data_IF_408290243849
#
_entry.id   IF_408290243849
#
_cell.length_a   1.000
_cell.length_b   1.000
_cell.length_c   1.000
_cell.angle_alpha   90.00
_cell.angle_beta   90.00
_cell.angle_gamma   90.00
#
_symmetry.space_group_name_H-M   'P 1'
#
loop_
_entity.id
_entity.type
_entity.pdbx_description
1 polymer ?
#
# COMPACT_ATOMS: atom_id res chain seq x y z
N UNK A 1 -1.62 36.15 -32.21
CA UNK A 1 -0.81 37.57 -31.82
C UNK A 1 -1.40 38.94 -30.90
N UNK A 2 -2.80 38.99 -31.67
CA UNK A 2 -3.65 39.59 -30.89
C UNK A 2 -4.19 39.18 -29.51
N UNK A 3 -4.51 38.62 -28.91
CA UNK A 3 -4.41 37.70 -27.86
C UNK A 3 -3.37 38.14 -27.01
N UNK A 4 -1.99 37.77 -27.50
CA UNK A 4 -1.15 38.18 -26.67
C UNK A 4 -0.70 39.76 -26.34
N UNK A 5 -0.99 40.40 -27.47
CA UNK A 5 -1.53 41.86 -27.29
C UNK A 5 -1.59 42.51 -26.07
N UNK A 6 -3.11 41.83 -26.06
CA UNK A 6 -4.02 42.19 -25.34
C UNK A 6 -3.93 41.86 -23.82
N UNK A 7 -3.37 40.59 -23.78
CA UNK A 7 -2.89 39.93 -22.37
C UNK A 7 -1.19 40.98 -22.07
N UNK A 8 -0.50 41.34 -22.64
CA UNK A 8 0.63 42.07 -22.49
C UNK A 8 0.81 43.62 -22.09
N UNK A 9 -0.42 44.54 -22.90
CA UNK A 9 -0.76 45.68 -22.78
C UNK A 9 -2.06 46.15 -22.51
N UNK A 10 -2.86 45.15 -22.17
CA UNK A 10 -3.64 46.08 -21.00
C UNK A 10 -3.57 46.53 -19.97
N UNK A 11 -3.95 47.30 -19.87
CA UNK A 11 -4.13 48.84 -18.97
C UNK A 11 -3.79 48.38 -17.59
N UNK A 12 -3.95 47.22 -17.11
CA UNK A 12 -4.44 46.88 -15.62
C UNK A 12 -3.33 45.86 -14.98
N UNK A 13 -2.40 45.59 -15.67
CA UNK A 13 -1.41 44.60 -15.45
C UNK A 13 -0.38 45.42 -14.60
N UNK A 14 -0.41 45.53 -13.52
CA UNK A 14 0.23 46.23 -12.28
C UNK A 14 1.22 44.72 -11.45
N UNK A 15 0.76 43.67 -11.64
CA UNK A 15 1.06 42.43 -10.76
C UNK A 15 2.59 41.81 -11.23
N UNK A 16 3.58 42.32 -10.75
CA UNK A 16 4.67 41.82 -11.57
C UNK A 16 4.84 40.09 -11.60
N UNK A 17 4.43 39.70 -10.77
CA UNK A 17 4.53 38.12 -10.25
C UNK A 17 3.34 37.12 -11.42
N UNK A 18 2.50 38.10 -11.98
CA UNK A 18 1.23 37.22 -13.10
C UNK A 18 2.35 37.84 -14.27
N UNK A 19 3.19 38.93 -14.51
CA UNK A 19 3.23 39.14 -15.57
C UNK A 19 4.73 37.68 -15.86
N UNK A 20 5.89 37.68 -14.63
CA UNK A 20 6.73 36.75 -15.03
C UNK A 20 6.30 35.69 -15.25
N UNK A 21 5.09 35.06 -14.56
CA UNK A 21 5.02 33.76 -14.94
C UNK A 21 4.37 33.38 -16.21
N UNK A 22 3.59 34.29 -16.49
CA UNK A 22 3.33 34.50 -18.36
C UNK A 22 4.92 34.56 -18.86
N UNK A 23 5.51 35.30 -19.01
CA UNK A 23 7.13 35.32 -19.22
C UNK A 23 7.47 34.25 -19.20
N UNK A 24 7.92 33.13 -18.62
CA UNK A 24 8.15 31.56 -18.40
C UNK A 24 7.43 31.07 -19.37
N UNK A 25 6.20 30.94 -18.90
CA UNK A 25 5.12 29.99 -19.34
C UNK A 25 4.77 29.99 -21.03
N UNK A 26 5.44 30.82 -21.07
CA UNK A 26 5.22 31.44 -22.44
C UNK A 26 5.73 31.89 -23.51
N UNK A 27 7.35 31.34 -22.74
CA UNK A 27 8.73 31.67 -23.52
C UNK A 27 8.86 30.51 -24.15
N UNK A 28 8.55 29.86 -25.39
CA UNK A 28 8.63 28.58 -25.82
C UNK A 28 10.75 28.41 -26.25
N UNK A 29 10.87 29.58 -27.01
CA UNK A 29 12.31 29.56 -27.22
C UNK A 29 13.42 29.61 -26.05
N UNK A 30 12.86 29.93 -24.46
CA UNK A 30 13.46 29.87 -23.70
C UNK A 30 13.49 28.28 -22.85
N UNK A 31 12.71 27.63 -22.66
CA UNK A 31 12.28 26.35 -22.35
C UNK A 31 12.07 25.22 -23.33
N UNK A 32 12.72 24.22 -23.11
CA UNK A 32 12.38 22.95 -23.52
C UNK A 32 11.59 22.47 -23.30
N UNK A 33 10.70 22.51 -21.90
CA UNK A 33 9.50 21.80 -21.35
C UNK A 33 8.30 22.45 -20.60
N UNK A 34 7.17 22.37 -20.63
CA UNK A 34 6.19 22.91 -19.82
C UNK A 34 6.79 22.89 -18.29
N UNK A 35 7.50 21.48 -17.80
CA UNK A 35 7.67 21.21 -16.71
C UNK A 35 9.07 22.52 -15.89
N UNK A 36 9.62 22.78 -16.81
CA UNK A 36 10.66 23.34 -16.50
C UNK A 36 10.62 25.44 -16.49
N UNK A 37 9.48 25.37 -17.88
CA UNK A 37 8.49 26.30 -17.38
C UNK A 37 8.19 27.39 -16.33
N UNK A 38 7.53 26.14 -16.05
CA UNK A 38 6.67 25.95 -14.61
C UNK A 38 7.59 26.11 -13.62
N UNK A 39 8.06 25.24 -13.47
CA UNK A 39 9.49 25.53 -12.69
C UNK A 39 9.86 26.35 -12.06
N UNK A 40 10.32 27.71 -13.29
CA UNK A 40 11.00 28.57 -13.11
C UNK A 40 10.42 29.85 -12.55
N UNK A 41 8.96 29.77 -13.02
CA UNK A 41 7.88 30.45 -13.23
C UNK A 41 7.80 30.52 -11.21
N UNK A 42 7.59 28.99 -10.90
CA UNK A 42 6.97 28.89 -9.26
C UNK A 42 8.57 29.40 -8.35
N UNK A 43 9.33 28.90 -8.75
CA UNK A 43 10.48 29.59 -7.93
C UNK A 43 10.31 31.08 -7.63
N UNK A 44 10.79 31.76 -9.32
CA UNK A 44 10.73 32.80 -9.24
C UNK A 44 9.42 33.85 -8.12
N UNK A 45 8.78 33.40 -8.36
CA UNK A 45 7.42 33.65 -7.88
C UNK A 45 6.82 33.17 -6.48
N UNK A 46 7.20 32.26 -6.10
CA UNK A 46 7.21 31.85 -4.66
C UNK A 46 5.82 31.06 -4.58
N UNK A 47 4.92 30.30 -5.39
CA UNK A 47 4.25 29.74 -5.48
C UNK A 47 4.62 27.79 -5.91
N UNK A 48 3.60 27.25 -5.35
CA UNK A 48 3.56 25.99 -5.92
C UNK A 48 2.67 25.63 -6.27
N UNK A 49 2.90 23.95 -7.14
CA UNK A 49 1.75 23.69 -8.14
C UNK A 49 2.18 22.44 -8.19
N UNK A 50 0.80 21.29 -7.82
CA UNK A 50 0.67 20.22 -7.98
C UNK A 50 -0.66 19.96 -8.82
N UNK A 51 -0.48 18.75 -9.17
CA UNK A 51 -1.54 17.96 -10.43
C UNK A 51 -2.16 17.06 -9.88
N UNK A 52 -2.96 16.48 -9.41
CA UNK A 52 -3.24 15.51 -9.03
C UNK A 52 -4.63 14.42 -9.87
N UNK A 53 -4.15 13.14 -9.62
CA UNK A 53 -4.92 12.25 -10.28
C UNK A 53 -6.46 12.39 -10.27
N UNK A 54 -7.32 11.73 -10.33
CA UNK A 54 -8.68 11.80 -9.70
C UNK A 54 -8.82 11.30 -9.03
N UNK A 55 -8.06 10.09 -8.19
CA UNK A 55 -8.12 9.90 -6.78
C UNK A 55 -7.17 11.16 -5.38
N UNK A 56 -6.73 12.36 -6.07
CA UNK A 56 -5.75 12.95 -5.75
C UNK A 56 -4.78 12.83 -5.29
N UNK A 57 -3.81 11.81 -6.14
CA UNK A 57 -2.62 11.34 -5.91
C UNK A 57 -1.85 12.22 -6.51
N UNK A 58 -0.63 13.03 -6.37
CA UNK A 58 0.54 13.79 -6.84
C UNK A 58 0.82 13.02 -7.94
N UNK A 59 0.48 13.77 -9.23
CA UNK A 59 0.72 13.46 -11.00
C UNK A 59 2.39 13.72 -11.52
N UNK A 60 2.11 15.39 -10.99
CA UNK A 60 2.90 16.39 -11.33
C UNK A 60 3.29 17.62 -10.32
N UNK A 61 4.49 17.52 -9.61
CA UNK A 61 4.35 18.44 -8.74
C UNK A 61 5.65 19.43 -9.21
N UNK A 62 5.88 20.62 -9.05
CA UNK A 62 6.74 21.91 -9.01
C UNK A 62 7.19 21.53 -7.50
N UNK A 63 8.91 21.53 -8.06
CA UNK A 63 9.47 21.76 -6.63
C UNK A 63 9.38 22.53 -5.69
N UNK A 64 8.97 21.86 -4.38
CA UNK A 64 8.82 23.03 -3.44
C UNK A 64 9.52 22.53 -1.69
N UNK A 65 9.47 24.37 -1.18
CA UNK A 65 9.94 24.58 -0.17
C UNK A 65 9.68 23.91 1.05
N UNK A 66 8.08 23.36 0.90
CA UNK A 66 7.66 23.00 2.05
C UNK A 66 6.17 21.88 2.19
N UNK A 67 7.26 20.86 1.47
CA UNK A 67 6.60 19.53 1.12
C UNK A 67 5.64 19.34 2.42
N UNK A 68 6.06 19.19 3.13
CA UNK A 68 5.24 18.45 4.57
C UNK A 68 3.79 19.32 4.73
N UNK A 69 3.82 21.04 4.04
CA UNK A 69 2.62 21.49 4.26
C UNK A 69 1.65 21.27 2.93
N UNK A 70 2.44 21.00 2.05
CA UNK A 70 1.72 20.27 0.87
C UNK A 70 0.84 19.41 0.75
N UNK A 71 1.99 17.71 1.56
CA UNK A 71 0.72 16.99 2.02
C UNK A 71 -0.28 16.67 2.64
N UNK A 72 0.06 17.79 4.02
CA UNK A 72 -1.29 18.22 5.05
C UNK A 72 -2.73 18.62 4.29
N UNK A 73 -2.09 19.82 3.53
CA UNK A 73 -2.98 20.23 2.77
C UNK A 73 -3.98 19.63 1.43
N UNK A 74 -3.17 18.56 0.98
CA UNK A 74 -3.84 17.89 -0.07
C UNK A 74 -4.60 17.09 0.75
N UNK A 75 -4.45 16.14 2.06
CA UNK A 75 -4.99 15.40 2.88
C UNK A 75 -6.40 15.96 3.19
N UNK A 76 -6.14 17.34 3.55
CA UNK A 76 -7.82 17.94 4.33
C UNK A 76 -8.48 18.45 2.99
N UNK A 77 -8.01 18.54 1.79
CA UNK A 77 -8.42 19.50 0.89
C UNK A 77 -9.85 18.08 0.16
N UNK A 78 -8.41 17.15 0.29
CA UNK A 78 -9.00 15.74 -0.29
C UNK A 78 -10.83 15.57 -0.01
N UNK A 79 -11.27 15.86 1.46
CA UNK A 79 -12.44 15.94 2.00
C UNK A 79 -13.67 16.65 1.30
N UNK A 80 -12.87 18.11 1.08
CA UNK A 80 -13.36 18.68 0.23
C UNK A 80 -13.83 19.12 -1.02
N UNK A 81 -12.54 18.44 -1.61
CA UNK A 81 -12.47 18.65 -3.24
C UNK A 81 -13.79 17.51 -3.49
N UNK A 82 -13.85 16.62 -3.13
CA UNK A 82 -14.97 15.19 -2.83
C UNK A 82 -16.33 15.98 -3.38
N UNK A 83 -16.88 16.91 -2.34
CA UNK A 83 -17.78 17.71 -2.64
C UNK A 83 -18.39 19.03 -3.45
N UNK A 84 -17.14 19.67 -4.60
CA UNK A 84 -16.76 20.17 -5.23
C UNK A 84 -17.83 20.50 -6.98
N UNK A 85 -19.11 20.73 -6.54
CA UNK A 85 -20.04 21.04 -7.75
C UNK A 85 -19.72 22.20 -8.93
N UNK A 86 -18.69 22.65 -8.55
CA UNK A 86 -18.06 23.67 -9.15
C UNK A 86 -16.41 23.50 -9.92
N UNK A 87 -16.56 24.29 -10.87
CA UNK A 87 -14.98 24.19 -11.81
C UNK A 87 -13.93 24.15 -10.75
N UNK A 88 -13.93 25.24 -10.10
CA UNK A 88 -13.13 25.50 -9.14
C UNK A 88 -13.44 26.07 -7.74
N UNK A 89 -12.58 25.74 -6.77
CA UNK A 89 -12.99 26.16 -5.42
C UNK A 89 -11.46 26.80 -4.97
N UNK A 90 -11.33 28.17 -4.03
CA UNK A 90 -10.47 28.50 -3.17
C UNK A 90 -11.18 28.21 -1.84
N UNK A 91 -10.09 27.88 -1.05
CA UNK A 91 -10.13 27.50 0.46
C UNK A 91 -8.42 27.65 0.69
N UNK A 92 -8.87 28.28 2.05
CA UNK A 92 -8.04 28.38 3.51
C UNK A 92 -7.83 26.90 3.93
N UNK A 93 -6.34 26.80 4.11
CA UNK A 93 -6.13 25.64 5.06
C UNK A 93 -5.11 25.91 5.62
N UNK A 94 -5.42 25.89 7.26
CA UNK A 94 -4.26 26.32 8.50
C UNK A 94 -3.72 27.79 7.71
N UNK A 95 -4.72 28.86 7.46
CA UNK A 95 -4.21 30.33 6.83
C UNK A 95 -3.73 30.43 5.72
N UNK A 96 -2.95 29.07 4.77
CA UNK A 96 -2.97 29.29 3.74
C UNK A 96 -3.90 29.21 2.63
N UNK A 97 -4.17 30.02 1.50
CA UNK A 97 -4.81 29.81 0.66
C UNK A 97 -4.66 28.79 -0.59
N UNK A 98 -6.03 28.31 -0.57
CA UNK A 98 -5.48 27.07 -2.03
C UNK A 98 -6.39 27.42 -2.76
N UNK A 99 -5.60 27.22 -4.07
CA UNK A 99 -6.23 26.78 -5.24
C UNK A 99 -6.80 25.23 -5.80
N UNK A 100 -8.12 24.53 -6.45
CA UNK A 100 -8.65 23.89 -6.39
C UNK A 100 -9.69 23.92 -7.82
N UNK A 101 -9.11 23.38 -9.18
CA UNK A 101 -9.47 23.00 -10.06
C UNK A 101 -9.52 21.95 -10.89
N UNK A 102 -10.55 21.59 -11.17
CA UNK A 102 -11.17 20.31 -12.36
C UNK A 102 -10.65 20.77 -13.63
N UNK A 103 -9.84 19.86 -14.17
CA UNK A 103 -9.18 20.18 -15.66
C UNK A 103 -9.63 18.59 -16.22
N UNK A 104 -9.24 18.55 -17.62
CA UNK A 104 -8.98 17.04 -18.18
C UNK A 104 -8.08 17.64 -19.03
N UNK A 105 -7.13 16.43 -19.13
CA UNK A 105 -6.35 16.67 -20.21
C UNK A 105 -6.31 14.98 -20.90
N UNK A 106 -6.28 15.37 -22.08
CA UNK A 106 -6.54 14.10 -22.77
C UNK A 106 -7.66 13.00 -22.29
N UNK A 107 -8.83 13.38 -22.12
CA UNK A 107 -10.00 12.66 -21.65
C UNK A 107 -9.95 12.41 -20.36
N UNK A 108 -8.58 12.37 -19.52
CA UNK A 108 -8.77 12.30 -18.37
C UNK A 108 -8.82 13.58 -17.28
N UNK A 109 -9.47 12.56 -15.92
CA UNK A 109 -9.74 13.77 -14.95
C UNK A 109 -8.29 14.10 -14.22
N UNK A 110 -8.19 15.56 -14.05
CA UNK A 110 -6.78 16.10 -13.54
C UNK A 110 -7.73 17.01 -12.10
N UNK A 111 -7.54 17.20 -11.19
CA UNK A 111 -7.46 19.07 -10.17
C UNK A 111 -5.86 19.56 -10.12
N UNK A 112 -6.09 20.49 -10.75
CA UNK A 112 -4.87 21.43 -10.37
C UNK A 112 -4.75 22.52 -8.89
N UNK A 113 -3.89 21.88 -8.58
CA UNK A 113 -3.36 22.32 -7.02
C UNK A 113 -2.72 23.43 -6.98
N UNK A 114 -3.09 24.62 -6.28
CA UNK A 114 -1.92 25.72 -6.28
C UNK A 114 -2.18 26.02 -4.85
N UNK A 115 -0.75 26.37 -4.44
CA UNK A 115 -0.69 26.94 -2.99
C UNK A 115 0.25 28.13 -2.74
N UNK A 116 -0.15 29.03 -1.99
CA UNK A 116 0.46 30.63 -1.93
C UNK A 116 0.85 30.23 -0.26
N UNK A 117 2.55 29.97 -0.37
CA UNK A 117 2.25 30.24 1.55
C UNK A 117 2.95 30.92 2.16
N UNK A 118 3.25 32.29 1.08
CA UNK A 118 3.59 33.58 1.69
C UNK A 118 2.73 34.68 1.88
N UNK A 119 1.38 34.15 1.41
CA UNK A 119 -0.07 35.28 0.88
C UNK A 119 0.25 36.34 0.24
N UNK A 120 1.49 35.85 -0.80
CA UNK A 120 1.48 36.75 -2.17
C UNK A 120 0.57 37.29 -2.81
N UNK A 121 -0.17 36.44 -3.19
CA UNK A 121 -1.30 36.67 -4.17
C UNK A 121 -2.83 36.48 -3.60
N UNK A 122 -3.71 37.80 -4.19
CA UNK A 122 -5.05 37.71 -3.57
C UNK A 122 -5.97 36.85 -4.06
N UNK A 123 -6.95 36.18 -3.98
CA UNK A 123 -7.50 35.34 -4.55
C UNK A 123 -8.07 35.48 -5.95
N UNK A 124 -8.58 36.63 -6.25
CA UNK A 124 -7.98 37.06 -7.98
C UNK A 124 -6.76 36.69 -8.67
N UNK A 125 -6.10 36.80 -8.43
CA UNK A 125 -4.80 36.73 -8.61
C UNK A 125 -4.49 35.05 -8.85
N UNK A 126 -4.31 34.13 -7.78
CA UNK A 126 -4.65 32.64 -7.53
C UNK A 126 -5.36 32.12 -8.70
N UNK A 127 -6.48 33.00 -8.88
CA UNK A 127 -7.44 32.26 -9.86
C UNK A 127 -6.71 32.57 -11.30
N UNK A 128 -6.45 33.91 -11.48
CA UNK A 128 -6.00 34.40 -12.79
C UNK A 128 -4.61 33.50 -13.05
N UNK A 129 -3.76 32.88 -12.26
CA UNK A 129 -2.77 32.23 -12.39
C UNK A 129 -2.48 30.57 -12.64
N UNK A 130 -4.12 29.80 -12.11
CA UNK A 130 -4.46 28.98 -12.43
C UNK A 130 -4.55 29.06 -14.31
N UNK A 131 -5.40 29.97 -14.43
CA UNK A 131 -6.19 30.08 -15.69
C UNK A 131 -4.78 29.78 -16.82
N UNK A 132 -3.69 30.51 -16.40
CA UNK A 132 -2.43 30.72 -16.97
C UNK A 132 -2.00 29.66 -17.00
N UNK A 133 -1.63 28.92 -16.61
CA UNK A 133 -1.21 27.81 -16.19
C UNK A 133 -1.66 26.85 -17.03
N UNK A 134 -3.05 26.81 -16.95
CA UNK A 134 -4.00 25.61 -18.14
C UNK A 134 -3.51 26.41 -19.61
N UNK A 135 -4.10 27.36 -19.72
CA UNK A 135 -3.92 27.99 -21.06
C UNK A 135 -2.07 27.51 -21.59
N UNK A 136 -1.19 27.57 -20.49
CA UNK A 136 0.25 26.78 -20.58
C UNK A 136 0.47 25.47 -21.08
N UNK A 137 -0.56 24.58 -20.29
CA UNK A 137 -0.79 23.16 -20.35
C UNK A 137 -1.01 22.88 -21.73
N UNK A 138 -2.04 23.68 -22.20
CA UNK A 138 -2.90 23.14 -23.62
C UNK A 138 -1.68 23.74 -24.66
N UNK A 139 -1.28 24.88 -24.55
CA UNK A 139 -0.07 25.16 -25.55
C UNK A 139 0.81 24.90 -25.72
N UNK A 140 1.43 23.86 -24.70
CA UNK A 140 2.95 22.93 -24.46
C UNK A 140 1.99 21.96 -24.96
N UNK A 141 0.83 21.06 -24.92
CA UNK A 141 0.35 20.10 -25.37
C UNK A 141 1.31 19.31 -23.98
N UNK A 142 1.02 19.51 -22.90
CA UNK A 142 1.73 18.93 -21.82
C UNK A 142 0.80 17.58 -21.68
N UNK A 143 1.33 16.64 -21.07
CA UNK A 143 0.90 15.33 -21.04
C UNK A 143 1.53 15.07 -19.47
N UNK A 144 1.03 14.81 -18.72
CA UNK A 144 1.58 14.33 -17.20
C UNK A 144 2.06 12.74 -17.93
N UNK A 145 3.85 13.01 -17.35
CA UNK A 145 4.39 11.50 -17.18
C UNK A 145 3.59 10.70 -16.50
N UNK A 146 3.01 9.90 -16.88
CA UNK A 146 2.08 8.94 -16.11
C UNK A 146 3.42 7.42 -15.62
N UNK A 147 3.70 6.80 -14.38
CA UNK A 147 4.30 6.07 -13.87
C UNK A 147 3.41 4.45 -14.21
N UNK A 148 3.06 4.13 -15.00
CA UNK A 148 2.33 3.26 -15.59
C UNK A 148 2.55 1.94 -14.29
N UNK A 149 4.18 2.06 -14.13
CA UNK A 149 4.39 0.95 -12.65
C UNK A 149 3.63 1.15 -11.37
N UNK A 150 3.72 2.25 -11.03
CA UNK A 150 3.00 2.97 -9.96
C UNK A 150 1.45 2.64 -9.95
N UNK A 151 0.65 2.97 -11.40
CA UNK A 151 -0.78 2.94 -11.64
C UNK A 151 -1.38 1.41 -12.01
N UNK A 152 -0.40 0.26 -12.32
CA UNK A 152 -0.47 -0.83 -12.22
C UNK A 152 -0.28 -1.75 -11.10
N UNK A 153 0.42 -1.23 -9.96
CA UNK A 153 0.63 -1.65 -8.24
C UNK A 153 -0.96 -1.34 -8.01
N UNK A 154 -1.61 0.04 -8.02
CA UNK A 154 -2.76 0.77 -7.50
C UNK A 154 -3.79 -0.25 -8.57
N UNK A 155 -4.18 -0.37 -9.65
CA UNK A 155 -5.16 -1.18 -10.21
C UNK A 155 -5.55 -2.39 -9.91
N UNK A 156 -4.29 -3.49 -9.62
CA UNK A 156 -3.84 -5.30 -9.08
C UNK A 156 -4.60 -4.68 -7.67
N UNK A 157 -4.58 -3.63 -6.49
CA UNK A 157 -5.49 -3.64 -5.45
C UNK A 157 -6.36 -3.54 -5.30
N UNK A 158 -7.21 -2.67 -6.54
CA UNK A 158 -8.39 -2.43 -6.49
C UNK A 158 -9.22 -3.33 -7.35
N UNK A 159 -8.92 -4.70 -7.75
CA UNK A 159 -9.36 -5.60 -8.45
C UNK A 159 -9.30 -5.05 -10.14
N UNK A 160 -8.88 -3.63 -10.54
CA UNK A 160 -9.37 -3.35 -11.40
C UNK A 160 -8.59 -4.35 -12.58
N UNK A 161 -9.12 -5.10 -13.19
CA UNK A 161 -8.18 -6.37 -14.40
C UNK A 161 -7.98 -5.07 -15.23
N UNK A 162 -9.34 -4.67 -16.39
CA UNK A 162 -9.38 -4.40 -16.88
C UNK A 162 -7.95 -3.41 -17.04
N UNK A 163 -7.74 -2.24 -16.42
CA UNK A 163 -6.34 -1.47 -16.15
C UNK A 163 -5.82 -2.02 -16.15
N UNK A 164 -5.51 -3.50 -15.66
CA UNK A 164 -3.85 -3.74 -14.68
C UNK A 164 -3.30 -4.21 -16.19
N UNK A 165 -4.07 -4.92 -17.30
CA UNK A 165 -3.75 -5.49 -18.33
C UNK A 165 -2.99 -4.29 -19.52
N UNK A 166 -3.99 -3.11 -19.26
CA UNK A 166 -3.41 -1.67 -20.26
C UNK A 166 -2.05 -1.30 -20.04
N UNK A 167 -2.02 -0.96 -18.33
CA UNK A 167 -0.77 -0.84 -17.55
C UNK A 167 0.38 -1.59 -17.65
N UNK A 168 0.12 -3.16 -17.59
CA UNK A 168 1.16 -3.81 -17.74
C UNK A 168 1.89 -3.96 -18.85
N UNK A 169 1.09 -3.71 -20.13
CA UNK A 169 1.70 -3.60 -21.45
C UNK A 169 2.47 -2.36 -21.75
N UNK A 170 1.63 -1.36 -20.82
CA UNK A 170 2.52 0.44 -20.96
C UNK A 170 3.88 0.22 -20.36
N UNK A 171 3.61 -0.27 -18.99
CA UNK A 171 5.11 -0.75 -18.35
C UNK A 171 6.07 -1.41 -18.97
N UNK A 172 5.76 -2.41 -19.88
CA UNK A 172 6.53 -3.48 -20.16
C UNK A 172 6.56 -4.64 -19.79
N UNK A 173 5.68 -5.20 -19.28
CA UNK A 173 6.28 -6.22 -18.07
C UNK A 173 5.14 -7.15 -18.92
N UNK A 174 5.97 -8.46 -18.34
CA UNK A 174 5.40 -9.28 -18.78
C UNK A 174 4.52 -10.63 -17.87
N UNK A 175 3.77 -11.09 -18.06
CA UNK A 175 2.25 -11.70 -16.97
C UNK A 175 3.31 -12.95 -16.40
N UNK A 176 3.86 -13.55 -17.36
CA UNK A 176 4.51 -14.68 -16.76
C UNK A 176 6.31 -13.99 -15.74
N UNK A 177 6.29 -12.66 -15.47
CA UNK A 177 7.34 -12.61 -14.73
C UNK A 177 7.01 -12.05 -13.61
N UNK A 178 5.64 -11.99 -12.89
CA UNK A 178 5.24 -11.37 -11.63
C UNK A 178 5.22 -12.89 -10.74
N UNK A 179 5.89 -12.75 -9.81
CA UNK A 179 6.40 -13.75 -8.80
C UNK A 179 5.49 -13.20 -7.55
N UNK A 180 4.93 -12.32 -6.82
CA UNK A 180 4.41 -11.96 -5.90
C UNK A 180 3.85 -10.83 -5.42
N UNK A 181 3.03 -10.87 -4.67
CA UNK A 181 2.44 -9.15 -4.28
C UNK A 181 2.34 -9.53 -2.81
N UNK A 182 2.91 -8.11 -2.49
CA UNK A 182 3.34 -8.03 -0.86
C UNK A 182 2.53 -6.59 -0.59
N UNK A 183 2.14 -6.38 0.98
CA UNK A 183 1.51 -5.37 1.50
C UNK A 183 2.76 -5.37 2.79
N UNK A 184 3.53 -4.00 3.09
CA UNK A 184 4.48 -4.46 4.00
C UNK A 184 3.87 -3.10 5.06
N UNK A 185 4.31 -2.74 6.46
CA UNK A 185 4.10 -1.77 7.21
C UNK A 185 4.83 -2.04 7.90
N UNK A 186 5.77 -0.44 8.31
CA UNK A 186 6.38 -0.51 9.92
C UNK A 186 8.05 -0.72 9.16
N UNK A 187 7.83 -0.26 7.93
CA UNK A 187 9.35 -0.40 7.60
C UNK A 187 10.08 0.93 6.94
N UNK A 188 11.17 1.03 7.77
CA UNK A 188 12.01 1.81 7.76
C UNK A 188 12.56 2.06 6.29
N UNK A 189 12.22 2.99 5.94
CA UNK A 189 12.24 3.59 4.09
C UNK A 189 13.79 3.29 3.68
N UNK A 190 15.02 3.65 4.34
CA UNK A 190 16.47 3.76 4.01
C UNK A 190 16.90 2.22 3.83
N UNK A 191 17.01 0.79 5.12
CA UNK A 191 17.04 -0.14 5.07
C UNK A 191 16.25 -1.07 3.85
N UNK A 192 15.14 -0.65 3.58
CA UNK A 192 14.01 -1.49 2.35
C UNK A 192 14.51 -1.20 1.06
N UNK A 193 14.68 0.07 1.10
CA UNK A 193 15.94 0.46 -0.42
C UNK A 193 16.82 0.26 -0.37
N UNK A 194 18.00 -0.28 0.45
CA UNK A 194 19.05 -0.96 0.37
C UNK A 194 18.96 -2.06 0.07
N UNK A 195 18.13 -2.94 0.67
CA UNK A 195 17.51 -4.20 0.07
C UNK A 195 17.03 -4.89 -1.16
N UNK A 196 16.52 -3.63 -1.38
CA UNK A 196 15.04 -3.86 -2.64
C UNK A 196 16.80 -3.38 -3.77
N UNK A 197 17.06 -2.77 -3.85
CA UNK A 197 18.46 -2.22 -4.26
C UNK A 197 19.53 -3.43 -4.58
N UNK A 198 19.69 -4.04 -3.37
CA UNK A 198 20.91 -5.00 -3.23
C UNK A 198 20.06 -6.45 -4.62
N UNK A 199 19.19 -6.35 -4.26
CA UNK A 199 18.26 -7.56 -5.07
C UNK A 199 18.35 -7.06 -6.36
N UNK A 200 18.15 -6.20 -7.00
CA UNK A 200 17.65 -5.41 -8.09
C UNK A 200 18.61 -5.50 -9.11
N UNK A 201 20.12 -5.31 -8.50
CA UNK A 201 21.15 -5.08 -8.94
C UNK A 201 21.88 -6.36 -8.93
N UNK A 202 21.59 -7.50 -8.18
CA UNK A 202 21.96 -9.08 -8.53
C UNK A 202 21.52 -9.23 -9.74
N UNK A 203 20.45 -9.01 -10.01
CA UNK A 203 19.37 -9.30 -11.32
C UNK A 203 18.58 -10.78 -11.24
N UNK A 204 18.44 -10.51 -9.77
CA UNK A 204 17.39 -11.50 -9.31
C UNK A 204 15.68 -11.13 -8.70
N UNK A 205 15.48 -9.97 -8.86
CA UNK A 205 14.31 -9.02 -8.55
C UNK A 205 14.07 -7.88 -9.70
N UNK A 206 13.25 -8.02 -10.03
CA UNK A 206 12.79 -6.45 -10.08
C UNK A 206 11.70 -6.24 -9.29
N UNK A 207 11.39 -4.69 -8.63
CA UNK A 207 10.25 -4.69 -7.64
C UNK A 207 9.79 -3.20 -7.92
N UNK A 208 8.62 -3.42 -8.41
CA UNK A 208 7.58 -2.33 -8.73
C UNK A 208 6.82 -2.00 -7.48
N UNK A 209 6.89 -0.35 -6.58
CA UNK A 209 5.98 -0.15 -5.39
C UNK A 209 5.60 1.12 -5.59
N UNK A 210 4.67 0.96 -4.31
CA UNK A 210 4.13 2.09 -3.98
C UNK A 210 4.26 2.39 -2.71
N UNK A 211 4.19 3.32 -2.00
CA UNK A 211 4.34 3.75 -0.26
C UNK A 211 3.84 5.09 -0.42
N UNK A 212 2.57 4.52 0.75
CA UNK A 212 1.41 5.85 1.70
C UNK A 212 1.98 5.61 2.80
N UNK A 213 2.16 7.04 3.65
CA UNK A 213 1.90 6.50 5.47
C UNK A 213 2.75 5.66 5.88
N UNK A 214 3.62 5.12 5.36
CA UNK A 214 4.62 3.72 6.40
C UNK A 214 4.08 2.76 5.73
N UNK A 215 3.15 2.25 4.82
CA UNK A 215 1.93 1.29 4.39
C UNK A 215 3.03 1.03 2.46
N UNK A 216 3.53 0.20 2.21
CA UNK A 216 3.85 -0.40 0.76
C UNK A 216 3.50 -1.19 0.47
N UNK A 217 2.73 -1.29 -0.92
CA UNK A 217 2.66 -2.27 -1.73
C UNK A 217 3.51 -2.36 -2.98
N UNK A 218 3.75 -3.19 -3.10
CA UNK A 218 4.81 -4.18 -3.98
C UNK A 218 4.47 -5.17 -4.99
N UNK A 219 4.75 -5.09 -6.14
CA UNK A 219 5.20 -6.57 -6.78
C UNK A 219 5.87 -7.07 -7.44
N UNK A 220 6.72 -8.17 -6.90
CA UNK A 220 8.00 -8.70 -7.21
C UNK A 220 7.92 -9.51 -8.57
N UNK A 221 8.65 -8.93 -9.33
CA UNK A 221 8.94 -9.73 -10.84
C UNK A 221 10.50 -10.26 -10.48
N UNK A 222 10.11 -11.01 -11.88
CA UNK A 222 11.59 -11.67 -12.20
C UNK A 222 12.58 -10.95 -12.26
N UNK A 223 13.90 -10.80 -12.32
CA UNK A 223 14.77 -10.76 -12.41
C UNK A 223 15.51 -11.16 -13.51
N UNK A 224 16.52 -10.26 -14.40
CA UNK A 224 17.27 -11.35 -15.77
C UNK A 224 17.80 -11.88 -15.49
N UNK A 225 18.77 -12.01 -14.53
CA UNK A 225 19.34 -13.28 -14.31
C UNK A 225 18.71 -14.75 -12.90
N UNK A 226 17.26 -14.39 -12.84
CA UNK A 226 16.44 -15.21 -12.10
C UNK A 226 16.13 -16.55 -13.31
N UNK A 227 16.56 -17.56 -13.16
CA UNK A 227 16.22 -18.55 -14.36
C UNK A 227 17.29 -19.05 -15.36
N UNK A 228 18.46 -18.49 -14.80
CA UNK A 228 19.99 -18.55 -15.70
C UNK A 228 20.30 -19.85 -14.55
N UNK A 229 20.16 -19.61 -13.59
CA UNK A 229 21.16 -21.02 -12.70
C UNK A 229 19.95 -21.78 -12.33
N UNK A 230 19.76 -23.81 -12.59
CA UNK A 230 18.80 -24.48 -12.56
C UNK A 230 18.25 -24.73 -10.80
N UNK A 231 19.61 -23.92 -9.96
CA UNK A 231 19.54 -24.73 -8.64
C UNK A 231 18.61 -23.31 -7.82
N UNK A 232 18.23 -22.38 -8.57
CA UNK A 232 17.68 -21.14 -7.58
C UNK A 232 16.33 -20.96 -8.10
N UNK A 233 15.09 -21.45 -7.15
CA UNK A 233 14.11 -21.23 -7.69
C UNK A 233 13.69 -20.00 -7.55
N UNK A 234 12.77 -19.76 -8.13
CA UNK A 234 11.99 -18.47 -8.02
C UNK A 234 11.12 -18.06 -6.28
N UNK A 235 10.77 -19.27 -5.86
CA UNK A 235 10.18 -18.69 -4.70
C UNK A 235 11.41 -18.80 -3.35
N UNK A 236 12.37 -19.51 -3.19
CA UNK A 236 13.51 -19.39 -2.45
C UNK A 236 14.25 -17.89 -2.72
N UNK A 237 13.79 -17.46 -3.50
CA UNK A 237 14.28 -15.58 -4.25
C UNK A 237 13.63 -14.85 -3.19
N UNK A 238 12.43 -15.25 -3.29
CA UNK A 238 10.70 -14.45 -2.75
C UNK A 238 11.02 -14.28 -1.36
N UNK A 239 10.94 -15.43 -0.78
CA UNK A 239 11.80 -16.06 0.68
C UNK A 239 12.61 -15.42 1.44
N UNK A 240 13.51 -15.50 0.45
CA UNK A 240 15.18 -15.25 0.93
C UNK A 240 15.01 -13.13 1.36
N UNK A 241 14.41 -12.94 -0.01
CA UNK A 241 14.05 -11.27 0.18
C UNK A 241 13.31 -10.55 1.22
N UNK A 242 11.87 -12.03 1.54
CA UNK A 242 11.46 -11.66 2.74
C UNK A 242 11.68 -11.62 4.02
N UNK A 243 12.78 -12.82 4.47
CA UNK A 243 13.86 -12.66 5.29
C UNK A 243 14.69 -12.14 5.53
N UNK A 244 15.54 -11.51 4.36
CA UNK A 244 15.99 -9.82 4.67
C UNK A 244 15.74 -9.02 5.45
N UNK A 245 14.10 -8.35 4.76
CA UNK A 245 13.52 -7.24 5.26
C UNK A 245 12.87 -7.53 6.93
N UNK A 246 12.81 -8.81 6.80
CA UNK A 246 12.24 -9.30 8.51
C UNK A 246 13.29 -9.02 9.52
N UNK A 247 14.87 -8.85 9.11
CA UNK A 247 16.06 -8.09 9.99
C UNK A 247 15.40 -7.38 10.58
N UNK A 248 14.30 -6.23 10.09
CA UNK A 248 13.85 -5.07 10.61
C UNK A 248 12.84 -5.34 11.71
N UNK A 249 12.78 -5.22 13.35
CA UNK A 249 12.14 -5.77 13.87
C UNK A 249 10.56 -5.13 13.68
N UNK A 250 10.38 -3.75 13.51
CA UNK A 250 9.31 -3.15 13.28
C UNK A 250 8.31 -3.68 12.07
N UNK A 251 9.05 -4.09 11.09
CA UNK A 251 8.46 -4.55 9.47
C UNK A 251 7.50 -5.85 10.36
N UNK A 252 6.10 -5.91 9.11
CA UNK A 252 5.26 -7.00 8.86
C UNK A 252 4.82 -6.39 7.49
N UNK A 253 5.37 -7.87 7.23
CA UNK A 253 4.95 -8.28 5.46
C UNK A 253 3.89 -9.81 5.29
N UNK A 254 3.44 -9.09 4.53
CA UNK A 254 1.78 -9.86 3.89
C UNK A 254 2.56 -10.04 2.26
N UNK A 255 2.37 -11.71 2.42
CA UNK A 255 2.72 -11.74 1.20
C UNK A 255 1.97 -13.09 0.23
N UNK A 256 1.69 -13.15 -1.34
CA UNK A 256 1.26 -14.32 -2.16
C UNK A 256 1.78 -14.41 -3.18
N UNK A 257 2.86 -15.55 -2.67
CA UNK A 257 3.79 -15.99 -3.42
C UNK A 257 3.68 -17.16 -4.83
N UNK A 258 3.83 -17.18 -5.71
CA UNK A 258 3.75 -18.03 -6.79
C UNK A 258 2.46 -17.58 -7.59
N UNK A 259 2.00 -16.54 -7.99
CA UNK A 259 0.99 -15.64 -8.19
C UNK A 259 1.03 -16.11 -9.82
N UNK A 260 -0.13 -16.49 -10.44
CA UNK A 260 -0.15 -16.76 -11.82
C UNK A 260 -1.16 -15.30 -12.90
N UNK A 261 0.05 -14.79 -13.56
CA UNK A 261 -0.88 -13.63 -14.61
C UNK A 261 -1.61 -12.25 -13.68
N UNK A 262 -1.79 -11.64 -14.21
CA UNK A 262 -2.20 -10.32 -13.15
C UNK A 262 -3.94 -11.13 -12.58
N UNK A 263 -4.75 -11.54 -13.44
CA UNK A 263 -6.03 -12.18 -11.94
C UNK A 263 -5.03 -12.93 -10.96
N UNK A 264 -4.06 -13.57 -10.70
CA UNK A 264 -3.56 -14.14 -9.85
C UNK A 264 -2.77 -13.14 -8.24
N UNK A 265 -2.60 -11.87 -9.25
CA UNK A 265 -1.84 -11.16 -8.63
C UNK A 265 -3.02 -9.94 -8.22
N UNK A 266 -3.97 -9.78 -8.21
CA UNK A 266 -5.35 -9.20 -8.45
C UNK A 266 -6.01 -9.76 -6.89
N UNK A 267 -6.35 -11.13 -7.08
CA UNK A 267 -6.28 -11.75 -6.20
C UNK A 267 -5.95 -12.01 -4.85
N UNK A 268 -4.61 -12.02 -5.58
CA UNK A 268 -3.51 -12.04 -3.98
C UNK A 268 -3.52 -10.89 -3.11
N UNK A 269 -3.78 -9.21 -3.81
CA UNK A 269 -3.90 -8.69 -3.29
C UNK A 269 -5.28 -8.89 -2.33
N UNK A 270 -6.01 -8.67 -3.13
CA UNK A 270 -7.63 -9.18 -2.55
C UNK A 270 -7.06 -9.95 -1.20
N UNK A 271 -6.89 -10.76 -1.23
CA UNK A 271 -6.71 -11.62 0.01
C UNK A 271 -6.17 -11.11 1.34
N UNK A 272 -4.62 -10.22 0.90
CA UNK A 272 -4.01 -9.66 1.59
C UNK A 272 -5.08 -8.85 2.64
N UNK A 273 -5.90 -7.96 1.25
CA UNK A 273 -6.57 -6.61 1.86
C UNK A 273 -7.91 -6.98 3.10
N UNK A 274 -8.67 -8.37 2.52
CA UNK A 274 -9.32 -8.79 3.62
C UNK A 274 -8.65 -9.87 5.01
N UNK A 275 -7.91 -9.50 5.01
CA UNK A 275 -7.25 -10.92 6.42
C UNK A 275 -6.28 -10.67 7.19
N UNK A 276 -5.37 -9.01 6.26
CA UNK A 276 -4.23 -8.44 7.08
C UNK A 276 -4.55 -8.05 8.95
N UNK A 277 -5.51 -7.54 8.92
CA UNK A 277 -6.10 -7.07 10.05
C UNK A 277 -6.42 -7.59 10.96
N UNK A 278 -6.41 -9.03 10.68
CA UNK A 278 -6.75 -10.41 11.67
C UNK A 278 -5.42 -11.16 11.99
N UNK A 279 -4.65 -11.51 10.90
CA UNK A 279 -3.60 -12.16 10.71
C UNK A 279 -3.03 -12.18 11.92
N UNK A 280 -2.42 -11.16 12.59
CA UNK A 280 -1.45 -11.04 13.11
C UNK A 280 -2.27 -11.00 15.15
N UNK A 281 -3.42 -11.17 14.86
CA UNK A 281 -4.29 -11.21 16.55
C UNK A 281 -3.89 -13.28 16.31
N UNK A 282 -4.02 -13.69 15.06
CA UNK A 282 -4.05 -15.36 15.31
C UNK A 282 -2.80 -15.35 15.34
N UNK A 283 -1.81 -15.19 14.71
CA UNK A 283 -0.07 -15.32 14.62
C UNK A 283 0.52 -13.84 15.45
N UNK A 284 0.34 -13.48 16.55
CA UNK A 284 0.98 -12.86 16.98
C UNK A 284 2.90 -12.48 17.60
N UNK A 285 3.02 -13.95 17.07
CA UNK A 285 5.07 -13.76 17.18
C UNK A 285 5.40 -14.05 15.99
N UNK A 286 4.80 -14.01 14.38
CA UNK A 286 4.92 -13.91 13.46
C UNK A 286 5.19 -12.38 12.99
N UNK A 287 5.74 -12.19 11.80
CA UNK A 287 6.18 -10.87 11.51
C UNK A 287 6.25 -11.35 9.87
N UNK A 288 5.83 -12.34 8.85
CA UNK A 288 6.05 -12.55 7.81
C UNK A 288 5.32 -13.22 7.70
N UNK A 289 4.04 -13.38 7.10
CA UNK A 289 2.24 -13.96 6.44
C UNK A 289 2.53 -14.41 5.19
N UNK A 290 2.26 -15.75 5.18
CA UNK A 290 2.42 -16.14 3.95
C UNK A 290 0.66 -16.50 3.32
N UNK A 291 0.56 -16.84 2.16
CA UNK A 291 -0.55 -17.18 1.76
C UNK A 291 -1.38 -18.28 2.29
N UNK A 292 -0.70 -19.18 2.80
CA UNK A 292 -1.24 -20.57 3.76
C UNK A 292 -1.58 -19.87 5.16
N UNK A 293 -1.42 -18.61 5.70
CA UNK A 293 -1.66 -17.79 6.87
C UNK A 293 -2.95 -17.10 6.44
N UNK A 294 -2.80 -16.45 5.63
CA UNK A 294 -3.80 -15.23 5.04
C UNK A 294 -5.46 -16.42 4.58
N UNK A 295 -4.89 -17.56 3.88
CA UNK A 295 -5.95 -18.17 3.55
C UNK A 295 -6.62 -18.95 4.81
N UNK A 296 -5.92 -19.16 6.23
CA UNK A 296 -6.36 -19.77 7.35
C UNK A 296 -7.33 -18.91 8.03
N UNK A 297 -6.92 -17.48 7.94
CA UNK A 297 -7.56 -16.48 8.43
C UNK A 297 -8.85 -16.03 7.65
N UNK A 298 -8.97 -16.16 5.99
CA UNK A 298 -9.98 -15.61 5.30
C UNK A 298 -11.18 -16.97 5.51
N UNK A 299 -10.56 -18.31 5.88
CA UNK A 299 -11.72 -19.13 6.15
C UNK A 299 -12.03 -18.98 7.49
N UNK A 300 -11.38 -18.50 8.52
CA UNK A 300 -12.13 -18.17 9.52
C UNK A 300 -12.85 -17.13 9.46
N UNK A 301 -12.63 -15.85 8.89
CA UNK A 301 -13.53 -14.66 8.81
C UNK A 301 -15.10 -15.37 8.23
N UNK A 302 -15.18 -16.31 6.76
CA UNK A 302 -15.94 -16.88 6.49
C UNK A 302 -17.03 -17.17 7.70
N UNK A 303 -16.13 -18.74 8.43
CA UNK A 303 -16.73 -19.07 9.01
C UNK A 303 -17.54 -18.31 10.51
N UNK A 304 -16.98 -17.59 10.67
CA UNK A 304 -16.89 -16.27 11.75
C UNK A 304 -18.67 -15.37 11.58
N UNK A 305 -18.53 -14.93 9.89
CA UNK A 305 -19.80 -14.19 9.16
C UNK A 305 -20.97 -15.13 9.04
N UNK A 306 -20.61 -16.30 8.57
CA UNK A 306 -21.80 -17.64 8.55
C UNK A 306 -22.32 -17.71 9.93
N UNK A 307 -21.82 -17.94 10.91
CA UNK A 307 -22.03 -18.03 12.14
C UNK A 307 -22.62 -19.43 12.28
N UNK A 308 -23.65 -19.91 13.26
CA UNK A 308 -24.62 -20.41 13.20
C UNK A 308 -24.08 -22.13 13.17
N UNK A 309 -24.77 -23.39 13.11
CA UNK A 309 -24.22 -24.85 13.33
C UNK A 309 -22.43 -24.94 12.63
N UNK A 310 -22.44 -24.18 11.51
CA UNK A 310 -20.75 -24.09 11.40
C UNK A 310 -19.78 -23.64 12.14
N UNK A 311 -19.79 -22.41 12.61
CA UNK A 311 -19.14 -21.93 13.87
C UNK A 311 -19.09 -22.98 15.20
N UNK A 312 -20.28 -23.16 15.21
CA UNK A 312 -20.30 -24.30 16.31
C UNK A 312 -19.56 -25.25 16.81
N UNK A 313 -19.55 -26.33 15.24
CA UNK A 313 -19.08 -27.60 15.11
C UNK A 313 -17.55 -27.65 15.46
N UNK A 314 -16.76 -25.95 15.14
CA UNK A 314 -15.81 -26.00 15.40
C UNK A 314 -15.43 -25.49 16.86
N UNK A 315 -16.25 -24.58 17.24
CA UNK A 315 -16.07 -24.24 18.69
C UNK A 315 -15.83 -25.43 19.67
N UNK A 316 -16.93 -26.72 19.28
CA UNK A 316 -17.41 -28.03 19.94
C UNK A 316 -16.16 -28.97 20.34
N UNK A 317 -15.24 -28.64 19.23
CA UNK A 317 -13.79 -28.95 19.52
C UNK A 317 -12.98 -28.52 20.81
N UNK A 318 -13.18 -27.51 21.10
CA UNK A 318 -12.43 -27.44 22.31
C UNK A 318 -13.36 -27.30 23.37
N UNK A 319 -14.55 -27.59 23.44
CA UNK A 319 -15.45 -27.96 24.79
C UNK A 319 -14.63 -28.68 25.86
N UNK A 320 -13.58 -29.63 25.65
CA UNK A 320 -13.23 -30.55 26.67
C UNK A 320 -11.99 -29.62 27.63
N UNK A 321 -11.89 -28.85 26.91
CA UNK A 321 -11.05 -27.34 27.57
C UNK A 321 -11.40 -26.66 28.62
N UNK A 322 -12.96 -26.31 28.84
CA UNK A 322 -14.01 -25.38 28.86
C UNK A 322 -14.76 -25.57 30.26
N UNK A 323 -13.56 -26.52 31.17
CA UNK A 323 -13.71 -26.52 32.44
C UNK A 323 -13.86 -25.42 33.60
N UNK A 324 -15.07 -24.92 33.78
CA UNK A 324 -15.28 -23.07 34.30
C UNK A 324 -13.91 -23.71 35.92
N UNK A 325 -13.22 -22.92 35.95
CA UNK A 325 -12.11 -22.67 37.56
C UNK A 325 -10.98 -23.86 37.54
N UNK A 326 -10.69 -24.75 36.05
CA UNK A 326 -9.63 -25.37 36.05
C UNK A 326 -8.37 -24.49 35.33
N UNK A 327 -7.44 -24.11 36.57
CA UNK A 327 -5.91 -23.27 35.79
C UNK A 327 -5.90 -24.38 34.73
N UNK A 328 -5.57 -25.87 35.08
CA UNK A 328 -4.61 -27.02 34.65
C UNK A 328 -5.67 -27.18 33.15
N UNK A 329 -7.00 -27.22 33.01
CA UNK A 329 -7.37 -26.88 31.10
C UNK A 329 -7.19 -25.96 30.87
N UNK A 330 -7.15 -24.01 30.95
CA UNK A 330 -6.68 -23.72 30.83
C UNK A 330 -4.99 -23.16 30.47
N UNK A 331 -4.10 -24.33 30.77
CA UNK A 331 -2.97 -24.08 30.74
C UNK A 331 -2.70 -25.26 29.22
N UNK A 332 -3.75 -26.37 29.60
CA UNK A 332 -3.58 -27.07 28.01
C UNK A 332 -3.91 -27.00 26.79
N UNK A 333 -4.96 -25.47 27.36
CA UNK A 333 -5.33 -24.81 25.61
C UNK A 333 -4.34 -23.82 25.08
N UNK A 334 -3.39 -23.36 26.21
CA UNK A 334 -2.94 -21.97 25.99
C UNK A 334 -1.48 -22.68 25.12
N UNK A 335 -1.31 -24.58 25.68
CA UNK A 335 0.14 -24.93 25.26
C UNK A 335 -0.41 -25.60 23.46
N UNK A 336 -1.89 -25.94 23.74
CA UNK A 336 -2.33 -26.60 22.20
C UNK A 336 -2.41 -25.09 21.36
N UNK A 337 -2.46 -23.81 21.94
CA UNK A 337 -2.57 -22.96 21.23
C UNK A 337 -1.10 -22.20 20.14
N UNK A 338 -0.06 -22.76 21.37
CA UNK A 338 1.05 -22.20 21.09
C UNK A 338 1.67 -23.35 19.83
N UNK A 339 1.65 -24.69 20.47
CA UNK A 339 2.14 -25.72 19.57
C UNK A 339 1.84 -25.60 18.39
N UNK A 340 0.29 -25.48 18.15
CA UNK A 340 -0.73 -25.26 16.62
C UNK A 340 -0.62 -24.21 15.92
N UNK A 341 -0.45 -23.29 16.48
CA UNK A 341 -0.36 -21.71 15.94
C UNK A 341 1.09 -21.25 15.62
N UNK A 342 0.92 -21.07 16.13
CA UNK A 342 2.88 -19.62 16.30
C UNK A 342 4.01 -21.16 16.00
N UNK A 343 3.95 -22.56 17.22
CA UNK A 343 5.31 -23.07 16.98
C UNK A 343 5.44 -24.25 16.05
N UNK A 344 4.12 -24.20 14.71
CA UNK A 344 4.51 -25.38 13.61
C UNK A 344 4.90 -26.67 14.42
N UNK A 345 4.00 -27.09 15.40
CA UNK A 345 3.42 -28.27 16.09
C UNK A 345 5.07 -29.15 16.77
N UNK A 346 6.06 -27.76 17.06
CA UNK A 346 7.43 -27.66 17.40
C UNK A 346 7.24 -27.93 18.93
N UNK A 347 7.76 -28.98 19.72
CA UNK A 347 8.12 -29.21 21.30
C UNK A 347 9.02 -28.16 21.60
N UNK A 348 9.87 -28.15 20.80
CA UNK A 348 10.80 -27.01 21.41
C UNK A 348 10.97 -25.61 21.07
N UNK A 349 10.06 -25.08 20.42
CA UNK A 349 9.59 -23.41 20.04
C UNK A 349 8.56 -23.11 20.58
N UNK A 350 7.23 -24.52 21.36
CA UNK A 350 6.81 -24.35 22.32
C UNK A 350 6.95 -24.12 23.60
N UNK A 351 8.12 -24.50 23.58
CA UNK A 351 8.58 -24.35 25.15
C UNK A 351 9.48 -23.00 25.31
N UNK A 352 9.88 -22.54 23.99
CA UNK A 352 10.52 -21.39 24.12
C UNK A 352 9.33 -20.25 24.30
N UNK A 353 8.83 -20.22 22.95
CA UNK A 353 7.28 -18.93 23.70
C UNK A 353 6.62 -19.16 24.51
N UNK A 354 6.24 -20.02 25.26
CA UNK A 354 6.02 -19.81 26.48
C UNK A 354 6.92 -20.09 27.92
N UNK A 355 8.05 -19.51 27.59
CA UNK A 355 9.16 -19.94 28.47
C UNK A 355 9.16 -20.85 29.24
N UNK A 356 8.35 -21.71 29.79
CA UNK A 356 8.71 -23.51 29.95
C UNK A 356 9.87 -24.24 29.67
N UNK A 357 9.76 -25.72 30.39
CA UNK A 357 10.74 -26.25 30.19
C UNK A 357 10.16 -27.55 28.69
N UNK A 358 10.82 -27.88 28.26
CA UNK A 358 10.39 -28.90 26.49
C UNK A 358 9.33 -29.92 27.00
N UNK A 359 9.88 -30.46 28.53
CA UNK A 359 9.68 -32.15 29.07
C UNK A 359 8.09 -31.53 29.18
N UNK A 360 8.03 -30.25 29.96
CA UNK A 360 7.22 -29.73 30.43
C UNK A 360 5.43 -29.27 29.02
N UNK A 361 6.03 -29.25 28.26
CA UNK A 361 5.15 -29.28 27.01
C UNK A 361 4.87 -30.46 26.45
N UNK A 362 5.64 -31.57 26.68
CA UNK A 362 6.05 -33.09 26.17
C UNK A 362 4.85 -33.33 26.89
N UNK A 363 4.70 -33.67 28.21
CA UNK A 363 3.77 -33.96 29.41
C UNK A 363 2.09 -33.28 29.42
N UNK A 364 2.49 -32.18 28.72
CA UNK A 364 0.75 -31.47 28.05
C UNK A 364 0.38 -31.80 27.15
N UNK A 365 1.14 -31.96 26.20
CA UNK A 365 0.79 -32.45 25.17
C UNK A 365 -0.04 -33.96 25.18
N UNK A 366 1.11 -35.01 25.76
CA UNK A 366 0.17 -35.93 26.13
C UNK A 366 -1.14 -36.17 26.92
N UNK A 367 -1.19 -35.05 27.71
CA UNK A 367 -2.56 -35.32 28.45
C UNK A 367 -3.86 -34.25 27.48
N UNK A 368 -2.91 -33.19 26.95
CA UNK A 368 -4.05 -33.25 25.92
C UNK A 368 -4.63 -34.84 25.18
N UNK A 369 -3.82 -35.05 24.24
CA UNK A 369 -4.21 -36.35 23.49
C UNK A 369 -4.97 -37.41 24.49
N UNK A 370 -4.74 -37.42 25.54
CA UNK A 370 -5.55 -38.23 26.85
C UNK A 370 -6.89 -37.51 26.67
N UNK A 371 -7.36 -36.26 27.07
CA UNK A 371 -8.34 -35.47 26.64
C UNK A 371 -9.05 -35.39 25.60
N UNK A 372 -8.95 -35.00 24.57
CA UNK A 372 -9.28 -35.68 23.48
C UNK A 372 -9.74 -36.69 22.67
N UNK A 373 -8.87 -37.91 23.02
CA UNK A 373 -9.77 -38.98 23.18
C UNK A 373 -9.05 -39.44 21.60
N UNK A 374 -7.60 -38.40 21.41
CA UNK A 374 -6.82 -38.70 19.85
C UNK A 374 -5.69 -37.89 19.75
N UNK A 375 -4.50 -38.39 18.61
CA UNK A 375 -2.98 -37.70 18.51
C UNK A 375 -4.17 -36.82 17.84
N UNK A 376 -3.39 -35.04 18.50
CA UNK A 376 -3.15 -34.36 17.70
C UNK A 376 -2.27 -33.96 16.52
N UNK A 377 -1.16 -34.48 16.59
CA UNK A 377 -0.52 -34.77 15.31
C UNK A 377 -1.47 -35.71 14.39
N UNK A 378 -2.40 -35.92 14.36
CA UNK A 378 -2.85 -36.79 13.84
C UNK A 378 -3.71 -35.99 12.21
N UNK A 379 -3.78 -36.36 11.42
CA UNK A 379 -3.95 -35.61 10.01
C UNK A 379 -5.47 -35.53 10.03
N UNK A 380 -6.19 -36.40 10.62
CA UNK A 380 -7.78 -36.24 10.81
C UNK A 380 -7.95 -34.80 11.80
N UNK A 381 -7.01 -34.87 13.13
CA UNK A 381 -7.46 -34.18 14.20
C UNK A 381 -6.89 -32.76 13.93
N UNK A 382 -5.85 -32.58 13.48
CA UNK A 382 -5.20 -30.91 13.52
C UNK A 382 -5.75 -30.19 12.69
N UNK A 383 -6.48 -30.12 11.54
CA UNK A 383 -7.09 -29.30 11.06
C UNK A 383 -8.23 -28.64 11.32
N UNK A 384 -9.14 -29.55 12.00
CA UNK A 384 -10.30 -28.85 12.65
C UNK A 384 -9.53 -28.42 14.12
N UNK A 385 -9.22 -28.76 14.70
CA UNK A 385 -8.18 -27.84 16.05
C UNK A 385 -7.69 -26.42 14.85
N UNK A 386 -6.92 -26.63 14.71
CA UNK A 386 -6.36 -25.43 13.96
C UNK A 386 -7.40 -24.12 13.30
N UNK A 387 -8.51 -24.73 12.83
CA UNK A 387 -9.55 -23.94 12.93
C UNK A 387 -10.05 -23.16 13.90
N UNK A 388 -10.35 -23.73 14.86
CA UNK A 388 -11.11 -23.72 16.42
C UNK A 388 -10.37 -22.85 17.00
N UNK A 389 -8.65 -23.04 17.08
CA UNK A 389 -8.06 -22.46 17.69
C UNK A 389 -7.97 -20.72 17.30
N UNK A 390 -8.00 -20.73 15.99
CA UNK A 390 -7.96 -19.58 15.31
C UNK A 390 -9.04 -18.65 15.72
N UNK A 391 -10.05 -19.49 15.99
CA UNK A 391 -11.42 -18.64 15.57
C UNK A 391 -11.71 -18.01 16.94
N UNK A 392 -10.78 -18.69 18.00
CA UNK A 392 -10.98 -18.37 19.26
C UNK A 392 -9.95 -17.08 19.21
N UNK A 393 -8.60 -17.39 19.14
CA UNK A 393 -8.03 -16.60 18.98
C UNK A 393 -8.74 -14.78 18.65
N UNK A 394 -9.65 -14.98 17.17
CA UNK A 394 -10.55 -14.01 16.54
C UNK A 394 -11.64 -13.54 17.81
N UNK A 395 -11.82 -14.62 18.55
CA UNK A 395 -12.82 -13.77 19.30
C UNK A 395 -12.52 -12.82 20.60
N UNK A 396 -11.31 -13.64 20.79
CA UNK A 396 -10.50 -12.98 22.31
C UNK A 396 -9.91 -11.51 22.05
N UNK A 397 -9.77 -10.87 20.54
CA UNK A 397 -9.22 -9.95 20.11
C UNK A 397 -10.03 -8.45 19.98
N UNK A 398 -11.12 -9.13 20.48
CA UNK A 398 -12.60 -8.44 19.88
C UNK A 398 -13.13 -8.01 21.32
N UNK A 399 -12.31 -8.46 22.60
CA UNK A 399 -12.64 -8.14 23.84
C UNK A 399 -11.49 -7.36 24.25
#
# INVERSE_FOLDING_TARGET
>A
AEIMEQVLYGNNFKNSLINNTIFHLLNFEKHSSFQQALHEAAVNNDFQVVLLSEEFNPVFTVETRHQATINEVIRRGREVALNLGHIYSLIEINGVLTYWGLLYLNNEKYYLFIVDNDDNYSAGEITKLAEIIELAMGMWKFTPERDAKAELVKALMRGNKSLAYSLREEAGIRASDILSVVYARGIETGMADEIIDEYMEKGLLNIIKITEDNESYAVLLRGEKLGEDEDISEMAVCVSFFDRLKENKTVRIFHVTGVDRIEGAGDGFRLIGETWAFVENIFPYKRVFSKYELALVSNCINIQVQGGHLKKNYMDLLDPFKKEGDNKSRQLLETLETFALDAGMNSGKTAEFMGIHTNTVQYRLKKINDLLGAEITGNRVIPGLTIALALQRMENAKK
#
